data_IF_522050104237
#
_entry.id   IF_522050104237
#
_cell.length_a   1.000
_cell.length_b   1.000
_cell.length_c   1.000
_cell.angle_alpha   90.00
_cell.angle_beta   90.00
_cell.angle_gamma   90.00
#
_symmetry.space_group_name_H-M   'P 1'
#
loop_
_entity.id
_entity.type
_entity.pdbx_description
1 polymer ?
#
# COMPACT_ATOMS: atom_id res chain seq x y z
N UNK A 1 44.08 -38.91 -4.90
CA UNK A 1 43.27 -38.36 -5.62
C UNK A 1 41.91 -38.11 -5.18
N UNK A 2 41.46 -38.29 -4.15
CA UNK A 2 40.43 -38.50 -3.37
C UNK A 2 39.34 -37.90 -2.91
N UNK A 3 40.30 -36.66 -2.50
CA UNK A 3 39.99 -35.42 -1.34
C UNK A 3 39.24 -34.47 -2.18
N UNK A 4 39.64 -33.91 -4.02
CA UNK A 4 39.26 -32.76 -4.29
C UNK A 4 37.69 -33.28 -5.23
N UNK A 5 37.16 -34.50 -4.94
CA UNK A 5 35.72 -34.76 -5.23
C UNK A 5 34.80 -33.97 -4.27
N UNK A 6 35.21 -34.24 -2.52
CA UNK A 6 34.07 -34.18 -1.87
C UNK A 6 33.77 -32.62 -1.25
N UNK A 7 34.74 -31.89 -1.64
CA UNK A 7 34.38 -30.70 -1.86
C UNK A 7 33.69 -30.31 -2.48
N UNK A 8 34.07 -30.24 -4.23
CA UNK A 8 32.87 -29.61 -4.97
C UNK A 8 31.62 -30.02 -5.12
N UNK A 9 31.17 -31.21 -4.22
CA UNK A 9 29.93 -32.15 -4.44
C UNK A 9 28.91 -30.96 -3.16
N UNK A 10 29.82 -30.66 -1.98
CA UNK A 10 29.44 -29.63 -1.31
C UNK A 10 28.82 -28.17 -1.68
N UNK A 11 30.01 -27.68 -2.51
CA UNK A 11 29.88 -26.34 -2.64
C UNK A 11 28.39 -26.17 -3.93
N UNK A 12 28.65 -27.38 -4.61
CA UNK A 12 27.32 -27.32 -5.50
C UNK A 12 25.71 -27.43 -4.88
N UNK A 13 26.01 -28.56 -3.65
CA UNK A 13 24.42 -28.07 -2.18
C UNK A 13 23.92 -27.13 -2.08
N UNK A 14 25.06 -26.41 -1.63
CA UNK A 14 25.01 -25.15 -1.07
C UNK A 14 24.33 -24.02 -1.95
N UNK A 15 25.21 -23.75 -2.86
CA UNK A 15 24.74 -23.08 -4.18
C UNK A 15 23.16 -23.62 -4.84
N UNK A 16 23.29 -24.78 -4.80
CA UNK A 16 21.42 -24.91 -5.26
C UNK A 16 20.27 -24.80 -4.15
N UNK A 17 20.57 -25.06 -2.70
CA UNK A 17 19.91 -24.84 -1.74
C UNK A 17 19.82 -22.85 -1.60
N UNK A 18 20.82 -22.37 -2.00
CA UNK A 18 20.45 -20.99 -2.23
C UNK A 18 20.01 -20.50 -3.05
N UNK A 19 19.59 -20.91 -4.35
CA UNK A 19 18.83 -20.74 -5.41
C UNK A 19 17.71 -21.01 -5.43
N UNK A 20 17.38 -22.26 -4.69
CA UNK A 20 15.66 -22.73 -4.23
C UNK A 20 14.99 -21.74 -3.44
N UNK A 21 16.09 -21.22 -2.20
CA UNK A 21 15.76 -20.76 -1.16
C UNK A 21 14.95 -18.79 -1.75
N UNK A 22 16.02 -18.25 -2.98
CA UNK A 22 15.84 -17.23 -3.57
C UNK A 22 14.59 -17.69 -4.65
N UNK A 23 14.23 -18.42 -5.17
CA UNK A 23 12.88 -19.01 -5.88
C UNK A 23 11.97 -19.13 -5.15
N UNK A 24 11.90 -19.79 -4.29
CA UNK A 24 10.81 -19.60 -3.61
C UNK A 24 9.79 -18.02 -2.88
N UNK A 25 10.95 -17.21 -2.46
CA UNK A 25 10.84 -15.84 -1.78
C UNK A 25 10.32 -15.10 -3.05
N UNK A 26 10.34 -15.23 -4.69
CA UNK A 26 9.87 -14.34 -5.81
C UNK A 26 8.60 -14.97 -5.94
N UNK A 27 8.20 -16.56 -5.73
CA UNK A 27 6.91 -17.27 -5.68
C UNK A 27 5.61 -16.34 -5.27
N UNK A 28 4.43 -16.31 -5.59
CA UNK A 28 3.19 -15.67 -5.10
C UNK A 28 3.05 -16.48 -3.94
N UNK A 29 3.30 -17.81 -3.52
CA UNK A 29 3.20 -18.29 -2.46
C UNK A 29 4.62 -18.07 -1.51
N UNK A 30 5.37 -17.64 -1.70
CA UNK A 30 7.07 -17.40 -1.27
C UNK A 30 6.33 -15.50 -0.83
N UNK A 31 5.58 -14.96 -1.42
CA UNK A 31 5.44 -13.01 -1.01
C UNK A 31 4.28 -13.55 0.16
N UNK A 32 3.31 -14.69 -0.24
CA UNK A 32 2.10 -14.56 1.23
C UNK A 32 2.95 -14.84 2.45
N UNK A 33 3.87 -16.00 2.22
CA UNK A 33 4.51 -16.66 3.66
C UNK A 33 5.36 -15.49 4.15
N UNK A 34 5.73 -14.24 2.86
CA UNK A 34 6.40 -13.20 3.72
C UNK A 34 5.67 -12.27 4.69
N UNK A 35 4.64 -11.96 3.70
CA UNK A 35 3.76 -11.27 4.26
C UNK A 35 2.93 -11.78 6.05
N UNK A 36 2.23 -12.79 5.64
CA UNK A 36 2.57 -13.69 6.93
C UNK A 36 3.10 -13.66 8.29
N UNK A 37 4.47 -13.28 7.74
CA UNK A 37 5.58 -13.38 8.87
C UNK A 37 5.98 -12.15 9.21
N UNK A 38 5.34 -11.55 8.54
CA UNK A 38 5.45 -9.85 8.74
C UNK A 38 4.75 -9.59 9.80
N UNK A 39 3.21 -10.07 9.76
CA UNK A 39 2.21 -9.62 10.22
C UNK A 39 1.94 -10.39 11.45
N UNK A 40 2.22 -11.32 11.60
CA UNK A 40 2.87 -12.50 12.56
C UNK A 40 4.03 -11.76 13.62
N UNK A 41 5.31 -11.40 13.36
CA UNK A 41 5.96 -10.70 14.04
C UNK A 41 5.77 -9.31 14.66
N UNK A 42 4.74 -8.75 14.14
CA UNK A 42 3.64 -7.19 14.59
C UNK A 42 2.54 -7.48 15.42
N UNK A 43 1.84 -9.19 15.62
CA UNK A 43 0.64 -9.33 16.19
C UNK A 43 -0.29 -8.64 15.26
N UNK A 44 -0.27 -8.88 14.08
CA UNK A 44 -1.49 -8.66 13.25
C UNK A 44 -1.99 -9.90 12.87
N UNK A 45 -2.97 -10.35 13.14
CA UNK A 45 -3.74 -11.18 13.09
C UNK A 45 -4.73 -11.23 11.52
N UNK A 46 -4.76 -12.53 10.72
CA UNK A 46 -5.38 -12.56 9.57
C UNK A 46 -7.32 -12.29 9.72
N UNK A 47 -7.57 -11.38 8.95
CA UNK A 47 -8.95 -11.61 9.07
C UNK A 47 -9.57 -12.15 7.67
N UNK A 48 -10.76 -12.96 8.01
CA UNK A 48 -10.97 -13.17 6.75
C UNK A 48 -12.01 -12.52 5.73
N UNK A 49 -11.64 -12.18 4.44
CA UNK A 49 -12.46 -10.91 3.94
C UNK A 49 -12.96 -11.70 3.05
N UNK A 50 -14.12 -12.00 3.16
CA UNK A 50 -15.37 -11.90 1.38
C UNK A 50 -15.83 -10.99 1.17
N UNK A 51 -15.56 -10.34 0.39
CA UNK A 51 -15.80 -8.71 -0.36
C UNK A 51 -17.39 -9.19 -1.53
N UNK A 52 -17.72 -7.87 -1.79
CA UNK A 52 -18.93 -8.01 -2.45
C UNK A 52 -18.10 -7.51 -3.61
N UNK A 53 -17.01 -7.17 -3.54
CA UNK A 53 -16.68 -6.90 -4.93
C UNK A 53 -15.10 -7.45 -5.38
N UNK A 54 -13.93 -7.65 -4.33
CA UNK A 54 -13.34 -8.52 -4.02
C UNK A 54 -12.61 -9.19 -2.67
N UNK A 55 -12.50 -10.46 -2.89
CA UNK A 55 -11.92 -11.10 -1.65
C UNK A 55 -10.19 -9.87 -1.47
N UNK A 56 -10.19 -9.92 -0.29
CA UNK A 56 -8.81 -9.27 0.22
C UNK A 56 -7.80 -9.94 1.11
N UNK A 57 -6.63 -9.81 1.24
CA UNK A 57 -5.93 -10.10 2.15
C UNK A 57 -5.46 -8.56 3.39
N UNK A 58 -6.38 -9.03 4.70
CA UNK A 58 -6.68 -8.49 5.93
C UNK A 58 -6.02 -9.02 6.84
N UNK A 59 -5.19 -7.75 7.21
CA UNK A 59 -4.70 -8.18 9.05
C UNK A 59 -4.78 -7.47 9.33
N UNK A 60 -5.29 -7.36 11.11
CA UNK A 60 -5.37 -6.50 12.37
C UNK A 60 -4.73 -6.70 13.81
N UNK A 61 -4.35 -5.68 14.26
CA UNK A 61 -3.99 -5.42 15.51
C UNK A 61 -4.79 -4.48 16.15
N UNK A 62 -5.70 -4.79 17.35
CA UNK A 62 -6.79 -4.19 18.26
C UNK A 62 -6.56 -4.18 19.99
N UNK A 63 -5.69 -3.45 20.62
CA UNK A 63 -5.32 -3.72 22.08
C UNK A 63 -6.76 -3.55 22.63
N UNK A 64 -7.36 -2.73 22.70
CA UNK A 64 -8.84 -2.68 23.28
C UNK A 64 -8.96 -1.03 23.67
N UNK A 65 -7.79 -0.37 23.82
CA UNK A 65 -7.51 1.15 24.08
C UNK A 65 -8.06 1.83 23.31
N UNK A 66 -8.55 3.08 23.85
CA UNK A 66 -8.78 4.33 22.96
C UNK A 66 -7.74 5.06 22.18
N UNK A 67 -8.26 5.42 21.08
CA UNK A 67 -7.53 6.08 19.82
C UNK A 67 -8.10 5.79 18.54
N UNK A 68 -7.30 6.40 17.39
CA UNK A 68 -7.92 5.98 16.47
C UNK A 68 -7.78 4.82 15.65
N UNK A 69 -8.74 4.09 14.70
CA UNK A 69 -7.97 3.08 13.53
C UNK A 69 -7.14 3.55 12.51
N UNK A 70 -5.90 3.20 12.96
CA UNK A 70 -4.79 3.41 11.30
C UNK A 70 -5.28 2.19 10.66
N UNK A 71 -5.59 2.78 9.46
CA UNK A 71 -5.81 2.15 7.96
C UNK A 71 -4.65 1.96 6.83
N UNK A 72 -4.08 1.12 7.09
CA UNK A 72 -2.71 1.16 5.96
C UNK A 72 -3.63 0.02 4.88
N UNK A 73 -3.17 1.03 3.28
CA UNK A 73 -3.64 0.43 1.91
C UNK A 73 -2.13 0.39 0.98
N UNK A 74 -2.10 -1.12 0.77
CA UNK A 74 -0.76 -1.30 0.15
C UNK A 74 -0.60 -0.58 -0.90
N UNK A 75 0.31 -0.19 -1.81
CA UNK A 75 0.74 0.14 -3.19
C UNK A 75 0.69 -1.05 -3.82
N UNK A 76 0.91 -0.48 -5.34
CA UNK A 76 0.25 -1.35 -6.87
C UNK A 76 1.32 -2.81 -6.46
N UNK A 77 2.18 -3.16 -5.66
CA UNK A 77 2.82 -4.30 -5.76
C UNK A 77 3.54 -4.67 -7.19
N UNK A 78 3.39 -5.60 -7.63
CA UNK A 78 4.60 -6.05 -8.93
C UNK A 78 3.18 -5.92 -9.98
N UNK A 79 2.62 -5.02 -10.09
CA UNK A 79 1.64 -4.77 -11.56
C UNK A 79 2.11 -4.78 -12.79
N UNK A 80 4.11 -4.67 -12.73
CA UNK A 80 4.63 -4.90 -13.94
C UNK A 80 5.95 -5.68 -13.71
N UNK A 81 6.10 -6.60 -14.63
CA UNK A 81 7.38 -7.12 -14.76
C UNK A 81 8.34 -6.14 -15.29
N UNK A 82 8.13 -5.44 -16.34
CA UNK A 82 8.91 -3.95 -16.98
C UNK A 82 7.72 -3.19 -17.37
N UNK A 83 8.68 -2.06 -17.86
CA UNK A 83 7.60 -1.05 -18.15
C UNK A 83 6.46 -1.19 -19.48
N UNK A 84 6.01 -2.70 -19.97
CA UNK A 84 5.10 -2.65 -20.66
C UNK A 84 4.71 -4.50 -20.55
N UNK A 85 5.03 -5.33 -20.04
CA UNK A 85 4.76 -6.59 -19.65
C UNK A 85 4.04 -6.77 -18.14
N UNK A 86 2.64 -6.64 -18.38
CA UNK A 86 2.00 -6.81 -16.97
C UNK A 86 2.09 -8.12 -16.02
N UNK A 87 2.18 -8.17 -14.75
CA UNK A 87 2.44 -9.26 -14.05
C UNK A 87 1.50 -10.20 -13.87
N UNK A 88 1.31 -11.36 -14.19
CA UNK A 88 0.12 -12.43 -14.10
C UNK A 88 0.12 -12.34 -12.66
N UNK A 89 0.72 -12.28 -11.52
CA UNK A 89 0.05 -12.12 -9.67
C UNK A 89 0.87 -10.40 -9.64
N UNK A 90 0.21 -9.33 -9.05
CA UNK A 90 0.29 -8.45 -8.68
C UNK A 90 0.77 -8.04 -7.13
N UNK A 91 1.19 -9.28 -6.14
CA UNK A 91 1.48 -9.52 -5.17
C UNK A 91 2.70 -8.56 -4.74
N UNK A 92 2.89 -7.60 -3.88
CA UNK A 92 4.31 -7.09 -3.79
C UNK A 92 5.27 -7.98 -3.05
N UNK A 93 6.21 -7.86 -4.13
CA UNK A 93 7.80 -8.86 -3.36
C UNK A 93 8.16 -8.21 -2.08
N UNK A 94 8.17 -7.16 -1.48
CA UNK A 94 8.08 -6.33 -0.66
C UNK A 94 6.62 -5.18 0.13
N UNK A 95 5.91 -5.93 0.67
CA UNK A 95 4.50 -5.27 1.18
C UNK A 95 4.72 -4.10 2.02
N UNK A 96 5.24 -2.64 1.53
CA UNK A 96 5.98 -1.43 2.64
C UNK A 96 4.64 -0.98 3.23
N UNK A 97 3.42 -1.04 2.84
CA UNK A 97 2.40 -0.87 3.44
C UNK A 97 1.77 -1.56 4.75
N UNK A 98 2.14 -2.61 4.22
CA UNK A 98 2.16 -3.98 5.48
C UNK A 98 3.55 -3.84 6.75
N UNK A 99 4.72 -3.16 6.59
CA UNK A 99 5.46 -3.02 6.82
C UNK A 99 5.42 -1.67 7.52
N UNK A 100 4.64 -0.54 7.00
CA UNK A 100 4.63 0.11 8.49
C UNK A 100 3.36 0.21 8.82
N UNK A 101 2.06 -0.41 8.90
CA UNK A 101 1.18 -0.98 9.64
C UNK A 101 2.03 -1.69 11.03
N UNK A 102 3.16 -2.79 10.47
CA UNK A 102 3.88 -3.65 11.59
C UNK A 102 4.73 -2.80 12.73
N UNK A 103 4.67 -1.36 12.13
CA UNK A 103 5.94 -0.39 12.84
C UNK A 103 5.27 0.31 13.78
N UNK A 104 3.70 0.52 13.49
CA UNK A 104 2.62 1.43 14.34
C UNK A 104 2.80 0.96 15.43
N UNK A 105 3.07 2.09 16.56
CA UNK A 105 2.71 1.67 17.90
C UNK A 105 1.01 2.19 18.00
N UNK A 106 -0.08 2.32 17.48
CA UNK A 106 -1.15 2.69 17.82
C UNK A 106 -1.98 1.81 18.24
N UNK A 107 -3.10 2.10 18.89
CA UNK A 107 -3.53 0.80 19.28
C UNK A 107 -4.41 0.03 18.53
N UNK A 108 -4.86 0.26 17.46
CA UNK A 108 -5.21 -0.35 16.59
C UNK A 108 -5.23 -0.45 15.02
N UNK A 109 -5.12 -1.24 14.41
CA UNK A 109 -4.39 -1.10 13.11
C UNK A 109 -4.67 -2.47 12.14
N UNK A 110 -5.54 -1.57 10.80
CA UNK A 110 -5.88 -2.53 9.84
C UNK A 110 -5.04 -2.21 9.23
N UNK A 111 -4.72 -3.40 8.25
CA UNK A 111 -3.93 -3.33 6.61
C UNK A 111 -4.69 -3.90 5.87
N UNK A 112 -5.23 -3.45 4.89
CA UNK A 112 -5.63 -4.02 3.24
C UNK A 112 -4.68 -3.99 2.84
N UNK A 113 -4.49 -5.40 1.32
CA UNK A 113 -4.05 -6.05 0.18
C UNK A 113 -5.01 -5.06 -0.57
N UNK A 114 -4.57 -5.11 -1.53
CA UNK A 114 -5.36 -4.45 -2.88
C UNK A 114 -5.76 -5.68 -3.40
N UNK A 115 -7.00 -4.86 -3.87
CA UNK A 115 -7.73 -6.61 -5.19
C UNK A 115 -6.40 -7.65 -5.51
N UNK A 116 -6.45 -8.62 -6.30
CA UNK A 116 -6.44 -8.95 -6.69
C UNK A 116 -4.67 -9.62 -6.32
N UNK A 117 -4.38 -8.98 -5.17
CA UNK A 117 -2.70 -9.28 -4.12
C UNK A 117 -3.15 -10.60 -3.20
N UNK A 118 -2.28 -11.08 -2.87
CA UNK A 118 -2.17 -12.46 -2.10
C UNK A 118 -3.07 -13.52 -2.30
N UNK A 119 -3.05 -14.80 -1.28
CA UNK A 119 -4.01 -15.66 -1.66
C UNK A 119 -5.10 -15.07 -1.72
N UNK A 120 -5.90 -14.40 -0.96
CA UNK A 120 -7.61 -14.38 -0.99
C UNK A 120 -7.50 -13.63 -2.49
N UNK A 121 -6.89 -12.92 -2.73
CA UNK A 121 -7.02 -11.92 -4.22
C UNK A 121 -6.98 -12.33 -4.99
N UNK A 122 -5.88 -13.77 -5.12
CA UNK A 122 -4.93 -14.22 -6.66
C UNK A 122 -6.59 -15.32 -6.95
N UNK A 123 -7.36 -16.09 -5.98
CA UNK A 123 -8.04 -17.06 -6.57
C UNK A 123 -9.70 -16.38 -7.18
N UNK A 124 -9.89 -14.85 -6.86
CA UNK A 124 -10.80 -14.18 -7.50
C UNK A 124 -11.37 -14.43 -8.32
N UNK A 125 -12.24 -15.12 -8.89
CA UNK A 125 -12.87 -15.22 -10.58
C UNK A 125 -12.78 -13.74 -10.82
N UNK A 126 -13.13 -12.16 -10.38
CA UNK A 126 -13.24 -11.08 -11.01
C UNK A 126 -12.26 -10.32 -11.52
N UNK A 127 -10.68 -10.77 -10.89
CA UNK A 127 -9.02 -10.76 -10.95
C UNK A 127 -8.63 -10.82 -12.26
N UNK A 128 -8.37 -9.86 -13.19
CA UNK A 128 -8.19 -9.84 -14.41
C UNK A 128 -7.48 -8.85 -14.80
N UNK A 129 -6.11 -8.74 -15.30
CA UNK A 129 -5.19 -8.15 -15.53
C UNK A 129 -5.10 -6.44 -15.60
N UNK A 130 -6.66 -6.07 -15.86
CA UNK A 130 -6.79 -4.86 -15.74
C UNK A 130 -7.18 -4.31 -14.09
N UNK A 131 -7.66 -4.91 -13.04
CA UNK A 131 -7.63 -4.52 -11.99
C UNK A 131 -6.22 -4.00 -11.35
N UNK A 132 -5.18 -4.37 -11.45
CA UNK A 132 -3.87 -3.97 -11.36
C UNK A 132 -3.18 -3.39 -12.36
N UNK A 133 -3.66 -3.11 -13.61
CA UNK A 133 -3.16 -2.19 -14.53
C UNK A 133 -3.70 -0.98 -14.39
N UNK A 134 -4.97 -0.88 -15.96
CA UNK A 134 -5.15 0.73 -16.04
C UNK A 134 -6.71 0.57 -15.79
N UNK A 135 -7.03 -0.16 -14.33
CA UNK A 135 -8.37 -0.01 -13.51
C UNK A 135 -7.91 0.07 -12.48
N UNK A 136 -6.79 0.03 -11.86
CA UNK A 136 -6.29 -0.50 -10.24
C UNK A 136 -6.61 0.68 -9.63
N UNK A 137 -7.56 1.97 -9.81
CA UNK A 137 -8.02 2.97 -9.36
C UNK A 137 -9.59 2.27 -9.58
N UNK A 138 -10.37 2.16 -10.47
CA UNK A 138 -11.40 1.79 -10.69
C UNK A 138 -12.33 1.95 -9.53
N UNK A 139 -13.59 2.43 -9.56
CA UNK A 139 -14.89 2.16 -9.30
C UNK A 139 -15.28 0.96 -7.73
N UNK A 140 -14.69 -0.24 -8.48
CA UNK A 140 -15.10 -1.30 -7.94
C UNK A 140 -13.73 -1.87 -6.97
N UNK A 141 -12.96 -1.62 -7.34
CA UNK A 141 -11.45 -1.41 -6.32
C UNK A 141 -11.54 -0.59 -5.28
N UNK A 142 -12.17 0.75 -5.32
CA UNK A 142 -12.20 1.86 -4.35
C UNK A 142 -13.35 1.49 -3.22
N UNK A 143 -14.25 0.79 -3.77
CA UNK A 143 -15.57 0.13 -3.14
C UNK A 143 -15.22 -1.08 -2.22
N UNK A 144 -14.40 -2.04 -2.86
CA UNK A 144 -13.94 -2.93 -2.21
C UNK A 144 -13.31 -3.05 -0.66
N UNK A 145 -12.05 -1.82 -0.83
CA UNK A 145 -11.42 -1.29 0.24
C UNK A 145 -12.31 -0.50 1.13
N UNK A 146 -13.31 0.30 0.29
CA UNK A 146 -14.23 1.09 1.37
C UNK A 146 -15.59 -0.03 2.07
N UNK A 147 -15.83 -0.81 1.61
CA UNK A 147 -16.52 -2.09 2.57
C UNK A 147 -15.90 -2.40 3.21
N UNK A 148 -14.30 -2.81 3.21
CA UNK A 148 -13.57 -3.40 4.22
C UNK A 148 -13.67 -2.68 5.37
N UNK A 149 -13.10 -1.43 5.21
CA UNK A 149 -12.97 -0.39 6.15
C UNK A 149 -14.59 0.08 7.03
N UNK A 150 -15.40 -0.31 6.65
CA UNK A 150 -16.89 -0.02 7.44
C UNK A 150 -17.25 -1.39 7.40
N UNK A 151 -16.68 -2.42 7.28
CA UNK A 151 -17.02 -3.64 8.37
C UNK A 151 -16.06 -3.29 9.89
N UNK A 152 -15.03 -2.86 9.10
CA UNK A 152 -14.03 -3.21 10.43
C UNK A 152 -14.72 -1.92 11.97
N UNK A 153 -15.17 -0.71 10.92
CA UNK A 153 -15.77 0.50 11.65
C UNK A 153 -16.91 -0.13 12.50
N UNK A 154 -18.07 -0.96 11.95
CA UNK A 154 -19.15 -1.80 12.69
C UNK A 154 -18.61 -2.35 13.92
N UNK A 155 -17.26 -3.00 14.32
CA UNK A 155 -16.65 -3.46 15.24
C UNK A 155 -16.43 -2.55 16.78
N UNK A 156 -15.88 -1.25 15.86
CA UNK A 156 -15.98 0.27 16.96
C UNK A 156 -16.18 1.31 16.43
N UNK A 157 -17.09 1.54 16.88
CA UNK A 157 -18.09 2.94 15.47
C UNK A 157 -17.47 4.17 16.59
N UNK A 158 -16.96 4.49 17.74
CA UNK A 158 -16.47 5.47 18.13
C UNK A 158 -15.25 5.57 18.20
N UNK A 159 -14.21 4.87 16.93
CA UNK A 159 -12.96 5.15 16.65
C UNK A 159 -13.41 6.24 15.20
N UNK A 160 -12.17 7.40 15.32
CA UNK A 160 -12.33 7.94 14.01
C UNK A 160 -11.09 6.79 13.11
N UNK A 161 -11.20 7.57 11.90
CA UNK A 161 -10.37 7.00 11.03
C UNK A 161 -8.86 7.57 10.80
N UNK A 162 -7.85 7.25 10.37
CA UNK A 162 -6.98 7.85 9.69
C UNK A 162 -6.35 6.84 8.43
N UNK A 163 -6.56 7.17 7.71
CA UNK A 163 -5.82 5.88 6.26
C UNK A 163 -4.77 6.31 5.76
N UNK A 164 -3.84 5.61 5.56
CA UNK A 164 -2.60 5.86 5.30
C UNK A 164 -2.51 5.05 4.61
N UNK A 165 -1.91 5.47 3.10
CA UNK A 165 -1.61 4.75 1.91
C UNK A 165 -0.66 5.18 1.37
N UNK A 166 0.35 3.78 0.56
CA UNK A 166 1.57 4.05 -0.20
C UNK A 166 1.45 4.12 -1.70
N UNK A 167 2.17 5.19 -1.96
CA UNK A 167 2.17 4.94 -3.81
C UNK A 167 0.46 4.83 -4.35
N UNK A 168 -0.06 3.82 -5.17
CA UNK A 168 -1.24 3.72 -5.38
C UNK A 168 -1.96 3.08 -4.50
N UNK A 169 -1.82 3.13 -3.54
CA UNK A 169 -2.68 2.70 -1.94
C UNK A 169 -3.02 4.02 -1.54
N UNK A 170 -1.93 4.98 -1.43
CA UNK A 170 -2.36 6.35 -1.30
C UNK A 170 -3.30 6.91 -2.16
N UNK A 171 -3.04 7.25 -3.52
CA UNK A 171 -4.57 7.16 -4.24
C UNK A 171 -5.99 6.40 -3.99
N UNK A 172 -5.84 4.76 -4.01
CA UNK A 172 -7.36 4.21 -3.37
C UNK A 172 -7.63 4.89 -1.72
N UNK A 173 -6.68 5.20 -0.80
CA UNK A 173 -7.02 6.11 0.12
C UNK A 173 -7.94 7.37 0.02
N UNK A 174 -7.21 8.59 -0.74
CA UNK A 174 -7.93 9.44 -0.86
C UNK A 174 -9.18 9.07 -1.62
N UNK A 175 -9.41 8.45 -2.69
CA UNK A 175 -10.50 8.17 -2.96
C UNK A 175 -11.71 7.58 -2.10
N UNK A 176 -11.17 6.91 -1.45
CA UNK A 176 -11.97 6.58 -0.18
C UNK A 176 -12.45 7.88 0.97
N UNK A 177 -11.54 8.52 1.53
CA UNK A 177 -11.65 9.63 1.96
C UNK A 177 -12.44 10.00 1.41
N UNK A 178 -12.33 11.08 0.32
CA UNK A 178 -13.08 11.67 -0.58
C UNK A 178 -15.09 11.47 -0.46
N UNK A 179 -15.19 9.72 -0.52
CA UNK A 179 -16.68 9.43 -0.04
C UNK A 179 -17.15 9.14 1.35
N UNK A 180 -15.96 8.93 2.61
CA UNK A 180 -16.43 9.33 3.64
C UNK A 180 -16.21 10.61 4.42
N UNK A 181 -17.45 10.62 5.59
CA UNK A 181 -17.15 11.86 6.27
C UNK A 181 -16.88 11.54 8.05
N UNK A 182 -16.13 10.04 7.94
CA UNK A 182 -15.29 9.83 9.73
C UNK A 182 -14.00 9.53 10.01
N UNK A 183 -13.14 10.14 8.39
CA UNK A 183 -11.91 10.04 8.50
C UNK A 183 -11.09 11.53 9.04
N UNK A 184 -10.67 11.15 10.23
CA UNK A 184 -10.10 12.59 10.67
C UNK A 184 -8.84 12.64 10.02
N UNK A 185 -7.88 11.77 9.21
CA UNK A 185 -6.77 12.55 8.73
C UNK A 185 -6.35 11.58 7.57
N UNK A 186 -6.14 11.70 6.25
CA UNK A 186 -5.41 11.03 5.22
C UNK A 186 -3.94 11.21 5.15
N UNK A 187 -3.56 10.30 5.58
CA UNK A 187 -1.53 10.36 4.89
C UNK A 187 -1.61 9.69 3.89
N UNK A 188 -0.30 10.81 2.77
CA UNK A 188 -0.44 9.77 1.62
C UNK A 188 0.94 9.21 1.51
N UNK A 189 1.98 8.02 1.63
CA UNK A 189 3.12 7.84 1.09
C UNK A 189 3.31 8.04 -0.26
N UNK A 190 4.44 8.71 -0.81
CA UNK A 190 4.81 8.52 -1.86
C UNK A 190 3.96 8.27 -3.22
N UNK A 191 2.87 8.69 -3.00
CA UNK A 191 1.57 9.11 -3.98
C UNK A 191 0.92 9.57 -4.89
N UNK A 192 1.00 9.01 -6.23
CA UNK A 192 0.62 10.13 -7.67
C UNK A 192 -1.08 10.55 -7.40
N UNK A 193 -1.16 11.41 -6.66
CA UNK A 193 -2.58 11.90 -6.65
C UNK A 193 -3.15 12.43 -7.35
N UNK A 194 -1.99 13.36 -8.22
CA UNK A 194 -2.72 13.80 -9.76
C UNK A 194 -1.94 12.50 -11.12
N UNK A 195 -3.39 11.36 -11.22
CA UNK A 195 -2.49 10.51 -12.00
C UNK A 195 -2.82 10.50 -13.44
N UNK A 196 -3.27 11.71 -13.79
CA UNK A 196 -2.51 12.20 -15.19
C UNK A 196 -1.77 12.54 -15.33
N UNK A 197 -1.30 13.84 -14.75
CA UNK A 197 0.13 14.47 -14.49
C UNK A 197 1.07 13.32 -14.28
N UNK A 198 1.13 11.98 -13.15
CA UNK A 198 1.98 10.95 -12.98
C UNK A 198 2.17 10.40 -14.59
N UNK A 199 1.20 9.63 -15.50
CA UNK A 199 1.44 9.13 -16.61
C UNK A 199 1.82 9.86 -17.08
N UNK A 200 1.30 10.79 -17.44
CA UNK A 200 2.48 11.92 -18.34
C UNK A 200 3.77 11.87 -18.20
N UNK A 201 4.32 12.41 -17.48
CA UNK A 201 5.83 12.92 -16.81
C UNK A 201 6.27 11.21 -16.92
N UNK A 202 5.94 10.32 -16.53
CA UNK A 202 6.36 8.85 -16.63
C UNK A 202 6.14 8.19 -17.39
N UNK A 203 6.04 8.67 -18.67
CA UNK A 203 5.83 7.93 -20.28
C UNK A 203 4.65 6.87 -20.32
N UNK A 204 3.93 6.76 -19.23
CA UNK A 204 3.51 5.40 -19.53
C UNK A 204 1.78 5.57 -19.69
N UNK A 205 1.34 4.58 -20.50
CA UNK A 205 0.27 4.50 -20.89
C UNK A 205 -1.23 5.40 -20.11
N UNK A 206 -2.38 5.83 -19.98
CA UNK A 206 -3.14 6.54 -19.19
C UNK A 206 -3.80 4.96 -18.47
N UNK A 207 -4.18 5.64 -17.42
CA UNK A 207 -4.78 4.48 -16.96
C UNK A 207 -6.15 4.35 -16.83
N UNK A 208 -6.94 3.75 -18.21
CA UNK A 208 -8.23 4.30 -18.45
C UNK A 208 -9.05 3.11 -17.56
N UNK A 209 -10.05 3.54 -16.93
CA UNK A 209 -10.79 2.88 -16.15
C UNK A 209 -10.77 3.35 -14.51
N UNK A 210 -9.60 3.96 -14.41
CA UNK A 210 -9.05 4.66 -12.95
C UNK A 210 -10.05 6.09 -12.75
N UNK A 211 -10.18 6.36 -11.52
CA UNK A 211 -10.41 7.09 -10.97
C UNK A 211 -9.38 8.23 -10.61
N UNK A 212 -8.91 9.52 -10.48
CA UNK A 212 -8.23 10.73 -9.66
C UNK A 212 -8.67 11.29 -8.71
N UNK A 213 -7.96 11.36 -7.87
CA UNK A 213 -8.00 11.97 -6.81
C UNK A 213 -8.60 13.67 -6.99
N UNK A 214 -7.85 14.06 -7.69
CA UNK A 214 -8.12 15.58 -7.97
C UNK A 214 -9.48 15.91 -9.10
N UNK A 215 -10.37 14.86 -9.07
CA UNK A 215 -11.86 14.65 -9.57
C UNK A 215 -12.56 15.08 -8.21
N UNK A 216 -11.69 14.75 -7.34
CA UNK A 216 -12.99 14.79 -6.07
C UNK A 216 -12.19 16.02 -5.03
N UNK A 217 -10.96 17.11 -5.99
CA UNK A 217 -10.86 17.68 -5.22
C UNK A 217 -11.54 18.43 -3.82
N UNK A 218 -12.91 19.05 -4.69
CA UNK A 218 -13.73 19.27 -3.79
C UNK A 218 -14.12 18.73 -2.43
N UNK A 219 -14.47 17.79 -2.60
CA UNK A 219 -14.44 16.38 -1.42
C UNK A 219 -13.61 16.66 -0.74
N UNK A 220 -12.06 16.36 -1.24
CA UNK A 220 -10.99 16.30 -0.41
C UNK A 220 -10.37 17.57 0.25
N UNK A 221 -10.79 18.79 -0.26
CA UNK A 221 -10.34 19.54 0.27
C UNK A 221 -11.22 20.30 1.99
N UNK A 222 -11.96 18.90 1.94
CA UNK A 222 -12.81 19.15 3.58
C UNK A 222 -11.89 18.29 4.65
N UNK A 223 -10.74 16.95 4.48
CA UNK A 223 -10.19 16.21 4.58
C UNK A 223 -9.35 16.94 4.94
N UNK A 224 -8.61 16.80 6.27
CA UNK A 224 -6.84 16.94 6.37
C UNK A 224 -5.93 15.87 5.41
N UNK A 225 -4.93 16.17 5.24
CA UNK A 225 -4.24 15.52 4.45
C UNK A 225 -2.95 16.24 4.88
N UNK A 226 -2.07 15.12 4.64
CA UNK A 226 -0.54 15.01 4.86
C UNK A 226 0.44 14.05 3.66
N UNK A 227 0.58 14.80 2.85
CA UNK A 227 1.61 14.25 1.85
C UNK A 227 3.02 14.06 2.02
N UNK A 228 3.28 12.76 2.28
CA UNK A 228 5.11 12.87 2.45
C UNK A 228 5.40 12.10 0.73
N UNK A 229 6.54 12.81 0.44
CA UNK A 229 7.54 12.96 -0.76
C UNK A 229 8.65 12.78 -0.96
N UNK A 230 9.46 11.84 -1.08
CA UNK A 230 10.84 11.80 -1.16
C UNK A 230 11.28 12.76 -2.22
N UNK A 231 12.69 13.34 -1.52
CA UNK A 231 13.28 14.04 -2.30
C UNK A 231 13.94 13.10 -3.64
N UNK A 232 14.34 12.11 -3.20
CA UNK A 232 15.33 11.73 -4.43
C UNK A 232 13.64 9.93 -5.11
N UNK A 233 12.42 10.53 -5.23
CA UNK A 233 11.64 9.55 -5.74
C UNK A 233 11.53 9.82 -6.83
N UNK A 234 11.95 8.85 -7.63
CA UNK A 234 12.04 8.66 -9.50
C UNK A 234 10.81 8.36 -10.48
N UNK A 235 9.86 7.30 -8.85
CA UNK A 235 8.73 6.58 -9.51
C UNK A 235 7.75 7.65 -9.50
N UNK A 236 7.25 8.35 -8.53
CA UNK A 236 6.66 9.63 -7.91
C UNK A 236 7.30 10.83 -7.50
N UNK A 237 7.90 11.78 -8.43
CA UNK A 237 8.64 12.68 -8.64
C UNK A 237 8.09 13.60 -7.63
N UNK A 238 8.60 14.12 -6.65
CA UNK A 238 8.13 15.30 -5.72
C UNK A 238 7.26 16.24 -6.07
N UNK A 239 7.61 17.14 -7.25
CA UNK A 239 6.63 18.04 -8.20
C UNK A 239 5.35 17.56 -8.63
N UNK A 240 5.46 16.25 -9.24
CA UNK A 240 3.63 15.55 -8.75
C UNK A 240 3.07 15.84 -7.80
N UNK A 241 3.18 15.64 -6.68
CA UNK A 241 2.88 15.30 -5.56
C UNK A 241 2.56 16.56 -5.15
N UNK A 242 3.70 17.96 -5.35
CA UNK A 242 3.62 19.36 -4.88
C UNK A 242 2.58 19.86 -5.41
N UNK A 243 2.47 19.75 -7.21
CA UNK A 243 0.83 19.81 -7.77
C UNK A 243 -0.38 19.27 -7.55
N UNK A 244 -0.12 18.48 -7.05
CA UNK A 244 -1.74 17.98 -6.89
C UNK A 244 -1.97 18.37 -5.37
N UNK A 245 -1.08 18.15 -4.15
CA UNK A 245 -1.79 19.05 -3.27
C UNK A 245 -1.94 20.45 -2.84
N UNK A 246 -1.31 21.42 -4.16
CA UNK A 246 -1.50 22.61 -4.19
C UNK A 246 -3.13 22.79 -4.78
N UNK A 247 -3.49 22.16 -5.58
CA UNK A 247 -4.62 21.96 -5.98
C UNK A 247 -6.28 21.04 -4.89
N UNK A 248 -5.83 20.83 -4.20
CA UNK A 248 -6.28 20.09 -2.88
C UNK A 248 -6.56 20.98 -1.92
N UNK A 249 -6.12 22.20 -1.61
CA UNK A 249 -6.51 23.57 -0.88
C UNK A 249 -6.02 23.30 0.23
N UNK A 250 -5.94 24.32 1.32
CA UNK A 250 -5.52 24.66 2.35
C UNK A 250 -5.14 24.05 3.63
N UNK A 251 -6.20 22.56 3.34
CA UNK A 251 -6.13 21.13 4.43
C UNK A 251 -5.35 20.28 4.08
N UNK A 252 -4.27 20.66 2.85
CA UNK A 252 -3.39 19.92 2.43
C UNK A 252 -2.22 20.24 2.66
N UNK A 253 -0.76 19.27 3.09
CA UNK A 253 0.01 19.57 3.23
C UNK A 253 0.93 18.94 2.97
N UNK A 254 2.34 19.08 1.89
CA UNK A 254 3.24 18.63 1.68
C UNK A 254 4.44 18.72 2.51
N UNK A 255 5.18 17.44 3.05
CA UNK A 255 6.08 17.08 3.43
C UNK A 255 7.12 16.36 2.73
N UNK A 256 7.72 17.24 2.15
CA UNK A 256 9.31 16.34 1.88
C UNK A 256 9.95 15.90 2.95
N UNK A 257 10.53 14.46 2.46
CA UNK A 257 11.49 13.90 3.26
C UNK A 257 12.93 13.36 2.18
N UNK A 258 14.09 14.39 3.05
CA UNK A 258 15.55 14.19 2.22
C UNK A 258 16.19 13.20 2.33
N UNK A 259 16.89 12.41 0.94
CA UNK A 259 17.54 11.12 1.03
C UNK A 259 16.83 10.46 0.81
N UNK A 260 15.19 10.23 1.16
CA UNK A 260 14.03 9.05 0.78
C UNK A 260 13.93 9.18 -1.22
N UNK A 261 13.98 8.01 -1.27
CA UNK A 261 13.47 7.58 -2.80
C UNK A 261 11.90 6.92 -2.51
N UNK A 262 11.38 6.62 -3.62
CA UNK A 262 10.15 5.27 -3.32
C UNK A 262 9.83 4.53 -2.85
N UNK A 263 11.24 3.91 -2.02
CA UNK A 263 11.19 2.49 -1.18
C UNK A 263 11.74 2.83 0.15
N UNK A 264 12.57 3.72 0.26
CA UNK A 264 13.66 3.58 1.44
C UNK A 264 13.38 5.24 1.87
N UNK A 265 13.16 5.50 2.83
CA UNK A 265 14.14 4.64 4.31
C UNK A 265 12.35 5.03 5.21
N UNK A 266 10.86 5.03 4.55
CA UNK A 266 9.79 5.35 4.94
C UNK A 266 9.30 4.02 6.41
N UNK A 267 9.92 2.91 6.74
CA UNK A 267 9.79 1.47 7.45
C UNK A 267 10.41 2.22 8.92
N UNK A 268 11.72 2.56 8.07
CA UNK A 268 12.47 2.74 9.50
C UNK A 268 12.68 3.83 10.53
N UNK A 269 11.48 5.21 9.55
CA UNK A 269 11.33 6.17 10.45
C UNK A 269 10.20 6.44 10.21
N UNK A 270 9.42 5.60 10.63
CA UNK A 270 7.59 5.72 10.04
C UNK A 270 6.91 6.16 11.68
N UNK A 271 7.58 5.48 12.53
CA UNK A 271 6.82 6.36 13.77
C UNK A 271 7.42 7.73 14.27
N UNK A 272 8.47 8.34 13.49
CA UNK A 272 8.25 9.80 13.68
C UNK A 272 7.45 10.69 12.61
N UNK A 273 7.49 9.90 11.38
CA UNK A 273 6.67 10.51 10.52
C UNK A 273 5.04 10.63 10.66
N UNK A 274 4.58 9.39 11.20
CA UNK A 274 3.70 9.54 11.78
C UNK A 274 3.02 10.28 12.77
N UNK A 275 4.31 10.58 13.83
CA UNK A 275 3.79 11.77 14.81
C UNK A 275 3.27 13.03 14.37
N UNK A 276 4.58 13.23 13.13
CA UNK A 276 4.49 14.65 12.75
C UNK A 276 3.40 14.61 11.83
N UNK A 277 2.95 13.56 11.19
CA UNK A 277 1.50 13.88 10.40
C UNK A 277 0.17 14.12 11.58
N UNK A 278 0.30 13.54 12.91
CA UNK A 278 -0.53 13.71 13.97
C UNK A 278 -0.63 15.11 14.37
N UNK A 279 0.34 15.50 13.97
CA UNK A 279 0.57 17.30 14.64
C UNK A 279 -0.41 18.26 13.80
N UNK A 280 -0.93 17.66 12.78
CA UNK A 280 -1.50 18.53 12.06
C UNK A 280 -3.00 18.34 12.44
N UNK A 281 -3.46 17.44 13.28
CA UNK A 281 -5.12 17.27 13.56
C UNK A 281 -5.20 18.23 14.96
N UNK A 282 -4.19 18.88 15.29
CA UNK A 282 -4.31 20.00 16.37
C UNK A 282 -4.31 21.17 15.45
#
# INVERSE_FOLDING_TARGET
MIVASVVGLRLAGIAALAAMLVACGHSGAGRDATAAAIAQTAGLEPVASKGAAFDLQIYRRDDGKPGPLFVYIEGDGLAYLDQRTPSTDPTPVDPLALRLAAADPGPAVLYLGRPCQFAPGRGDPRCGVRAWTTARFGADVVAAIDDAISRERLRRPERSLVLVGYSGGGVVAALVAARRSDVALLVTVAAPLDVADWTRRMEVSPLDGSQSPLDQAQRLAEVRLVAFAGQRDTTVPVDSIRSAVARLGAHAELIVVPAFDHRCCWVSDWVRLRELALRSIH
#
